data_IF_070149024668
#
_entry.id   IF_070149024668
#
_cell.length_a   1.000
_cell.length_b   1.000
_cell.length_c   1.000
_cell.angle_alpha   90.00
_cell.angle_beta   90.00
_cell.angle_gamma   90.00
#
_symmetry.space_group_name_H-M   'P 1'
#
loop_
_entity.id
_entity.type
_entity.pdbx_description
1 polymer ?
#
# COMPACT_ATOMS: atom_id res chain seq x y z
N UNK A 1 -4.78 26.19 -0.79
CA UNK A 1 -6.02 25.69 -1.74
C UNK A 1 -6.80 24.43 -1.07
N UNK A 2 -7.98 24.64 -0.66
CA UNK A 2 -8.39 23.04 0.04
C UNK A 2 -8.06 22.29 -1.68
N UNK A 3 -8.08 20.98 -0.90
CA UNK A 3 -8.42 19.68 -1.89
C UNK A 3 -9.35 19.73 -2.11
N UNK A 4 -9.52 19.18 -3.69
CA UNK A 4 -10.93 18.69 -4.42
C UNK A 4 -10.84 17.18 -4.16
N UNK A 5 -12.13 16.85 -4.23
CA UNK A 5 -12.73 15.48 -4.09
C UNK A 5 -11.95 14.86 -5.45
N UNK A 6 -11.36 15.34 -6.92
CA UNK A 6 -10.97 14.91 -7.65
C UNK A 6 -9.31 14.96 -7.11
N UNK A 7 -8.63 15.63 -7.04
CA UNK A 7 -7.27 15.48 -6.57
C UNK A 7 -6.95 14.74 -5.33
N UNK A 8 -8.07 14.58 -4.59
CA UNK A 8 -7.60 13.39 -3.65
C UNK A 8 -7.82 11.84 -4.46
N UNK A 9 -8.91 11.69 -4.99
CA UNK A 9 -9.41 10.71 -5.91
C UNK A 9 -8.19 10.31 -6.86
N UNK A 10 -7.66 11.61 -7.86
CA UNK A 10 -6.10 10.80 -8.39
C UNK A 10 -5.22 10.56 -7.62
N UNK A 11 -4.93 11.43 -6.03
CA UNK A 11 -3.79 10.51 -5.30
C UNK A 11 -3.78 9.17 -4.81
N UNK A 12 -5.16 8.98 -3.99
CA UNK A 12 -5.47 7.69 -3.91
C UNK A 12 -5.10 6.69 -5.22
N UNK A 13 -5.90 7.12 -6.20
CA UNK A 13 -5.42 6.18 -7.49
C UNK A 13 -4.46 5.66 -8.06
N UNK A 14 -3.32 6.89 -7.75
CA UNK A 14 -1.78 7.23 -8.34
C UNK A 14 -1.04 6.46 -7.31
N UNK A 15 -1.57 6.48 -6.07
CA UNK A 15 -0.34 5.57 -4.81
C UNK A 15 -1.14 4.17 -4.67
N UNK A 16 -1.60 3.84 -5.44
CA UNK A 16 -2.43 2.47 -5.00
C UNK A 16 -1.99 1.64 -6.25
N UNK A 17 -1.96 2.20 -7.76
CA UNK A 17 -1.75 1.64 -9.10
C UNK A 17 0.16 1.88 -8.70
N UNK A 18 0.46 2.52 -8.15
CA UNK A 18 2.38 2.94 -7.95
C UNK A 18 2.89 1.54 -6.97
N UNK A 19 1.88 1.50 -6.03
CA UNK A 19 2.10 0.28 -4.67
C UNK A 19 1.69 -0.91 -4.93
N UNK A 20 0.66 -1.33 -5.87
CA UNK A 20 0.57 -2.35 -6.97
C UNK A 20 1.06 -2.94 -8.06
N UNK A 21 2.05 -2.29 -8.68
CA UNK A 21 2.72 -2.16 -10.02
C UNK A 21 5.00 -2.71 -9.40
N UNK A 22 4.59 -1.90 -7.89
CA UNK A 22 5.95 -2.48 -7.15
C UNK A 22 5.97 -3.85 -7.03
N UNK A 23 4.67 -3.96 -6.25
CA UNK A 23 3.98 -5.37 -5.58
C UNK A 23 4.31 -6.59 -6.51
N UNK A 24 3.88 -6.12 -7.44
CA UNK A 24 4.03 -7.24 -8.97
C UNK A 24 5.07 -7.68 -9.00
N UNK A 25 6.25 -6.29 -9.43
CA UNK A 25 7.43 -6.16 -10.04
C UNK A 25 8.38 -6.84 -9.09
N UNK A 26 8.25 -6.76 -7.59
CA UNK A 26 8.94 -7.51 -6.40
C UNK A 26 8.65 -8.63 -6.70
N UNK A 27 7.52 -9.18 -6.85
CA UNK A 27 7.02 -10.89 -6.71
C UNK A 27 7.70 -11.65 -7.96
N UNK A 28 7.17 -10.71 -9.08
CA UNK A 28 7.97 -11.44 -10.25
C UNK A 28 9.51 -11.57 -10.79
N UNK A 29 10.51 -10.67 -9.19
CA UNK A 29 11.90 -10.38 -9.38
C UNK A 29 12.11 -11.53 -8.32
N UNK A 30 11.70 -12.40 -7.34
CA UNK A 30 12.11 -13.08 -6.66
C UNK A 30 13.17 -14.15 -6.97
N UNK A 31 14.23 -14.37 -6.93
CA UNK A 31 14.66 -15.51 -7.19
C UNK A 31 14.31 -16.80 -6.79
N UNK A 32 14.01 -17.81 -7.76
CA UNK A 32 13.36 -19.16 -7.42
C UNK A 32 14.02 -20.13 -6.11
N UNK A 33 15.41 -19.77 -5.97
CA UNK A 33 16.31 -20.46 -4.77
C UNK A 33 17.86 -19.75 -4.97
N UNK A 34 18.41 -20.08 -3.64
CA UNK A 34 19.89 -20.04 -3.53
C UNK A 34 20.49 -20.90 -3.96
N UNK A 35 21.80 -20.55 -4.40
CA UNK A 35 22.95 -21.57 -4.73
C UNK A 35 23.57 -22.73 -3.72
N UNK A 36 23.47 -23.62 -3.59
CA UNK A 36 24.06 -24.17 -2.34
C UNK A 36 25.59 -24.02 -2.59
N UNK A 37 26.28 -23.15 -1.78
CA UNK A 37 28.15 -23.24 -1.34
C UNK A 37 28.48 -24.09 -0.71
N UNK A 38 29.25 -25.38 -0.41
CA UNK A 38 29.63 -25.83 0.32
C UNK A 38 30.90 -24.89 1.11
N UNK A 39 30.65 -24.51 2.19
CA UNK A 39 31.51 -24.24 3.36
C UNK A 39 32.39 -25.25 3.78
N UNK A 40 33.37 -24.18 4.67
CA UNK A 40 34.13 -25.67 5.48
C UNK A 40 33.29 -26.57 6.31
N UNK A 41 32.62 -25.84 7.35
CA UNK A 41 31.82 -26.55 8.26
C UNK A 41 30.19 -25.89 7.66
N UNK A 42 29.81 -26.13 6.79
CA UNK A 42 28.24 -26.38 6.78
C UNK A 42 28.17 -26.29 5.29
N UNK A 43 26.87 -26.03 4.37
CA UNK A 43 26.03 -25.19 3.22
C UNK A 43 25.45 -23.90 3.59
N UNK A 44 25.89 -23.02 2.72
CA UNK A 44 25.26 -22.13 3.30
C UNK A 44 24.53 -21.60 1.41
N UNK A 45 23.52 -20.90 1.55
CA UNK A 45 22.45 -20.59 0.07
C UNK A 45 23.18 -19.52 0.01
N UNK A 46 23.91 -19.46 -1.24
CA UNK A 46 24.06 -17.69 -2.20
C UNK A 46 23.36 -17.49 -2.60
N UNK A 47 21.93 -16.67 -2.17
CA UNK A 47 21.30 -15.51 -2.88
C UNK A 47 21.69 -14.85 -3.69
N UNK A 48 21.18 -14.47 -5.30
CA UNK A 48 21.47 -13.24 -5.64
C UNK A 48 21.34 -11.84 -5.27
N UNK A 49 21.69 -10.51 -5.94
CA UNK A 49 21.80 -9.86 -5.38
C UNK A 49 19.53 -9.22 -5.63
N UNK A 50 19.00 -9.22 -4.35
CA UNK A 50 17.41 -8.94 -4.59
C UNK A 50 16.71 -7.94 -4.83
N UNK A 51 16.06 -7.24 -5.40
CA UNK A 51 15.60 -5.89 -5.14
C UNK A 51 14.53 -6.12 -4.54
N UNK A 52 13.99 -7.54 -4.62
CA UNK A 52 12.69 -7.90 -4.00
C UNK A 52 12.25 -7.27 -2.77
N UNK A 53 13.35 -6.64 -1.85
CA UNK A 53 13.06 -6.70 -0.08
C UNK A 53 12.69 -5.04 -0.70
N UNK A 54 13.89 -4.24 -1.15
CA UNK A 54 13.55 -2.85 -1.52
C UNK A 54 12.40 -2.46 -2.39
N UNK A 55 11.96 -3.06 -3.35
CA UNK A 55 10.35 -3.26 -4.03
C UNK A 55 9.08 -3.16 -3.36
N UNK A 56 9.09 -4.32 -2.52
CA UNK A 56 8.41 -4.97 -1.70
C UNK A 56 8.42 -3.38 -0.18
N UNK A 57 8.87 -2.65 0.04
CA UNK A 57 9.09 -2.04 0.93
C UNK A 57 8.58 -0.34 0.29
N UNK A 58 8.86 -0.30 -0.82
CA UNK A 58 8.76 0.48 -1.43
C UNK A 58 7.39 0.75 -1.64
N UNK A 59 6.45 -0.36 -2.16
CA UNK A 59 5.16 -1.14 -2.23
C UNK A 59 4.06 -0.91 -0.95
N UNK A 60 4.86 -0.97 0.22
CA UNK A 60 3.97 -1.17 1.77
C UNK A 60 4.29 0.65 1.72
N UNK A 61 4.74 1.33 1.59
CA UNK A 61 5.26 2.95 2.01
C UNK A 61 4.47 3.23 0.82
N UNK A 62 3.78 3.10 -0.48
CA UNK A 62 3.05 3.79 -1.33
C UNK A 62 1.34 3.31 -0.85
N UNK A 63 1.19 1.80 -0.27
CA UNK A 63 0.10 1.63 -0.16
C UNK A 63 -0.37 2.42 1.23
N UNK A 64 0.60 2.25 2.14
CA UNK A 64 -0.01 3.05 3.84
C UNK A 64 0.11 4.96 3.25
N UNK A 65 0.51 5.35 2.41
CA UNK A 65 0.37 6.63 1.60
C UNK A 65 -0.93 6.70 0.74
N UNK A 66 -1.49 5.71 -0.03
CA UNK A 66 -2.96 5.29 -0.17
C UNK A 66 -4.26 5.43 0.94
N UNK A 67 -3.89 5.14 1.72
CA UNK A 67 -4.57 4.53 3.15
C UNK A 67 -4.64 5.63 3.74
N UNK A 68 -3.95 5.85 3.83
CA UNK A 68 -3.72 7.72 4.67
C UNK A 68 -4.42 9.10 4.01
N UNK A 69 -4.41 8.72 2.25
CA UNK A 69 -5.18 10.05 1.80
C UNK A 69 -6.23 9.44 1.70
N UNK A 70 -6.77 7.98 1.54
CA UNK A 70 -8.00 7.23 1.37
C UNK A 70 -8.92 7.75 2.72
N UNK A 71 -8.26 7.36 3.60
CA UNK A 71 -8.88 8.17 4.86
C UNK A 71 -8.94 9.78 4.93
N UNK A 72 -7.86 10.70 4.89
CA UNK A 72 -8.27 12.20 4.75
C UNK A 72 -9.32 12.21 3.60
N UNK A 73 -9.63 11.21 2.67
CA UNK A 73 -10.89 11.71 1.14
C UNK A 73 -11.85 11.59 2.07
N UNK A 74 -12.45 10.66 3.08
CA UNK A 74 -13.64 10.66 3.51
C UNK A 74 -14.13 11.70 4.55
N UNK A 75 -12.90 12.06 5.54
CA UNK A 75 -13.25 12.46 6.55
C UNK A 75 -12.92 14.96 6.02
N UNK A 76 -12.13 14.58 4.80
CA UNK A 76 -12.29 15.95 4.56
C UNK A 76 -13.24 16.71 4.66
N UNK A 77 -13.71 18.08 4.98
CA UNK A 77 -14.81 18.67 5.27
C UNK A 77 -14.70 19.93 3.33
N UNK A 78 -15.08 18.92 2.39
CA UNK A 78 -15.32 19.45 0.85
C UNK A 78 -16.18 20.60 1.48
N UNK A 79 -16.07 21.88 0.86
CA UNK A 79 -16.83 23.10 1.08
C UNK A 79 -17.76 22.94 2.08
N UNK A 80 -16.19 23.11 3.00
CA UNK A 80 -16.68 23.46 5.18
C UNK A 80 -17.67 22.64 5.73
N UNK A 81 -18.64 21.52 4.92
CA UNK A 81 -18.87 20.53 5.40
C UNK A 81 -18.32 19.42 6.14
N UNK A 82 -18.36 19.23 7.13
CA UNK A 82 -17.75 18.70 8.21
C UNK A 82 -18.45 17.06 8.31
N UNK A 83 -18.09 15.84 7.89
CA UNK A 83 -18.83 14.47 7.84
C UNK A 83 -18.38 14.01 9.56
N UNK A 84 -19.73 13.56 10.03
CA UNK A 84 -19.75 13.03 11.38
C UNK A 84 -19.40 11.58 11.07
N UNK A 85 -18.00 11.25 11.94
CA UNK A 85 -17.72 10.04 11.85
C UNK A 85 -18.70 8.79 12.49
N UNK A 86 -19.11 9.49 13.82
CA UNK A 86 -19.67 8.50 14.52
C UNK A 86 -20.94 7.93 14.23
N UNK A 87 -21.96 9.15 12.85
CA UNK A 87 -23.13 8.14 12.20
C UNK A 87 -22.76 7.34 11.57
N UNK A 88 -21.58 7.61 10.42
CA UNK A 88 -21.38 6.37 9.46
C UNK A 88 -21.12 5.18 10.10
N UNK A 89 -20.37 5.02 10.84
CA UNK A 89 -19.87 3.60 11.76
C UNK A 89 -21.12 3.17 12.48
N UNK A 90 -21.86 3.77 12.32
CA UNK A 90 -23.05 3.10 13.01
C UNK A 90 -23.97 2.41 11.93
N UNK A 91 -23.71 2.39 10.90
CA UNK A 91 -24.20 1.79 9.68
C UNK A 91 -23.20 0.62 9.48
N UNK A 92 -23.58 -0.73 9.64
CA UNK A 92 -22.90 -1.90 9.10
C UNK A 92 -22.43 -1.66 7.77
N UNK A 93 -23.14 -1.00 6.57
CA UNK A 93 -22.30 -1.18 5.78
C UNK A 93 -21.28 -0.52 5.01
N UNK A 94 -21.10 0.85 5.86
CA UNK A 94 -19.91 1.52 6.02
C UNK A 94 -18.78 1.03 6.49
N UNK A 95 -19.17 0.42 7.66
CA UNK A 95 -18.04 -0.32 8.63
C UNK A 95 -17.20 -1.59 7.92
N UNK A 96 -17.98 -2.16 7.03
CA UNK A 96 -17.48 -2.84 6.55
C UNK A 96 -17.08 -2.86 5.37
N UNK A 97 -17.31 -2.09 4.32
CA UNK A 97 -16.71 -0.93 3.00
C UNK A 97 -15.32 -0.53 3.62
N UNK A 98 -15.64 0.15 5.01
CA UNK A 98 -14.28 0.89 5.29
C UNK A 98 -12.99 -0.34 5.68
N UNK A 99 -13.93 -1.42 6.21
CA UNK A 99 -12.28 -2.26 6.87
C UNK A 99 -11.77 -2.92 5.47
N UNK A 100 -12.25 -3.30 4.33
CA UNK A 100 -11.96 -4.04 3.52
C UNK A 100 -11.21 -2.32 2.65
N UNK A 101 -11.51 -1.60 2.42
CA UNK A 101 -10.95 -0.74 0.96
C UNK A 101 -10.36 -0.21 1.49
N UNK A 102 -9.41 0.16 3.22
CA UNK A 102 -8.75 0.50 3.78
C UNK A 102 -7.45 -0.59 4.83
#
# INVERSE_FOLDING_TARGET
MAATIKQMALLVSLFGCISFIFGVIAENKKPAAGTPVTVKNGVRCKFPADPTVALGYLSLVFLLASTVVGYLSLFYPYKGKSVPQGVLFKNTSFTVFFNIAL
#
